data_IF_759542292363
#
_entry.id   IF_759542292363
#
_cell.length_a   1.000
_cell.length_b   1.000
_cell.length_c   1.000
_cell.angle_alpha   90.00
_cell.angle_beta   90.00
_cell.angle_gamma   90.00
#
_symmetry.space_group_name_H-M   'P 1'
#
loop_
_entity.id
_entity.type
_entity.pdbx_description
1 polymer ?
#
# COMPACT_ATOMS: atom_id res chain seq x y z
N UNK A 1 20.41 -0.23 -48.43
CA UNK A 1 21.06 0.34 -47.41
C UNK A 1 20.20 1.86 -46.47
N UNK A 2 19.10 2.51 -47.75
CA UNK A 2 18.36 3.17 -46.98
C UNK A 2 17.18 2.67 -46.10
N UNK A 3 16.67 1.58 -46.53
CA UNK A 3 15.38 1.54 -45.37
C UNK A 3 16.36 0.45 -44.07
N UNK A 4 17.51 0.06 -43.97
CA UNK A 4 18.61 -0.20 -43.10
C UNK A 4 18.51 0.92 -42.07
N UNK A 5 18.80 2.00 -42.55
CA UNK A 5 18.87 3.43 -42.05
C UNK A 5 17.77 3.86 -41.33
N UNK A 6 16.44 3.63 -42.24
CA UNK A 6 15.17 4.22 -41.57
C UNK A 6 14.71 3.24 -40.71
N UNK A 7 15.00 2.53 -40.39
CA UNK A 7 14.87 0.97 -39.69
C UNK A 7 15.76 1.22 -37.95
N UNK A 8 16.67 1.92 -38.28
CA UNK A 8 17.70 2.37 -37.32
C UNK A 8 17.26 3.64 -36.44
N UNK A 9 16.71 4.63 -37.33
CA UNK A 9 16.03 6.15 -36.65
C UNK A 9 15.19 5.42 -36.21
N UNK A 10 14.05 4.88 -36.78
CA UNK A 10 12.73 4.70 -35.77
C UNK A 10 12.73 3.97 -34.63
N UNK A 11 13.74 2.83 -34.63
CA UNK A 11 13.79 2.23 -33.26
C UNK A 11 14.58 2.97 -32.36
N UNK A 12 15.83 4.11 -32.69
CA UNK A 12 16.28 5.03 -31.73
C UNK A 12 15.07 6.18 -31.25
N UNK A 13 14.46 6.54 -32.10
CA UNK A 13 13.61 7.76 -31.50
C UNK A 13 12.26 6.79 -30.95
N UNK A 14 12.04 5.54 -31.03
CA UNK A 14 10.80 4.89 -30.48
C UNK A 14 11.65 4.74 -28.60
N UNK A 15 13.12 4.24 -28.98
CA UNK A 15 13.66 4.02 -27.45
C UNK A 15 14.19 5.36 -26.66
N UNK A 16 14.26 6.62 -27.44
CA UNK A 16 14.19 7.87 -26.69
C UNK A 16 12.76 7.96 -26.18
N UNK A 17 11.52 8.04 -26.97
CA UNK A 17 10.22 8.32 -26.53
C UNK A 17 9.82 7.28 -25.16
N UNK A 18 9.95 5.93 -25.17
CA UNK A 18 9.89 4.86 -24.00
C UNK A 18 10.88 5.89 -22.72
N UNK A 19 12.03 5.74 -22.85
CA UNK A 19 12.57 6.62 -21.70
C UNK A 19 12.40 8.01 -21.03
N UNK A 20 11.76 8.97 -22.13
CA UNK A 20 10.84 10.20 -21.64
C UNK A 20 9.68 9.72 -20.87
N UNK A 21 8.95 8.48 -21.33
CA UNK A 21 7.68 8.17 -20.93
C UNK A 21 8.00 7.18 -19.43
N UNK A 22 8.92 6.74 -19.39
CA UNK A 22 9.51 6.41 -17.42
C UNK A 22 9.24 7.11 -17.01
N UNK A 23 8.36 7.17 -15.70
CA UNK A 23 7.89 8.14 -14.63
C UNK A 23 9.21 7.89 -13.82
N UNK A 24 9.72 8.86 -12.90
CA UNK A 24 10.75 8.96 -12.53
C UNK A 24 10.75 7.39 -11.14
N UNK A 25 11.29 6.67 -10.11
CA UNK A 25 11.40 6.10 -8.97
C UNK A 25 10.83 7.17 -8.29
N UNK A 26 9.70 6.35 -7.55
CA UNK A 26 8.61 6.80 -6.51
C UNK A 26 9.60 7.38 -4.95
N UNK A 27 9.74 8.55 -4.99
CA UNK A 27 10.50 9.00 -3.81
C UNK A 27 9.85 8.00 -2.53
N UNK A 28 10.91 7.79 -1.36
CA UNK A 28 10.91 7.44 -0.50
C UNK A 28 10.36 7.96 0.55
N UNK A 29 8.98 7.77 1.07
CA UNK A 29 8.21 8.27 2.43
C UNK A 29 9.03 8.60 3.57
N UNK A 30 8.82 9.61 4.28
CA UNK A 30 10.47 9.78 5.22
C UNK A 30 11.41 10.45 4.90
N UNK A 31 12.06 10.59 3.69
CA UNK A 31 12.90 10.91 3.33
C UNK A 31 13.38 12.51 3.00
N UNK A 32 14.21 13.27 2.92
CA UNK A 32 14.58 14.43 3.29
C UNK A 32 13.27 15.67 2.00
N UNK A 33 13.47 14.64 0.75
CA UNK A 33 12.78 15.49 0.18
C UNK A 33 11.08 14.87 -0.42
N UNK A 34 10.51 13.77 0.44
CA UNK A 34 9.98 12.52 0.41
C UNK A 34 9.00 13.18 0.82
N UNK A 35 7.51 12.18 0.60
CA UNK A 35 6.12 12.29 1.12
C UNK A 35 6.41 12.13 2.90
N UNK A 36 5.78 12.54 3.76
CA UNK A 36 5.77 12.62 5.30
C UNK A 36 5.32 10.89 5.20
N UNK A 37 5.81 10.61 6.21
CA UNK A 37 5.16 9.43 7.34
C UNK A 37 3.99 9.62 7.79
N UNK A 38 3.13 8.98 7.16
CA UNK A 38 1.50 9.11 8.20
C UNK A 38 0.89 8.37 8.23
N UNK A 39 1.84 6.64 7.91
CA UNK A 39 0.71 5.46 8.51
C UNK A 39 1.99 4.58 9.88
N UNK A 40 1.94 3.91 10.76
CA UNK A 40 2.69 2.92 11.11
C UNK A 40 3.16 1.82 9.63
N UNK A 41 4.27 1.52 10.30
CA UNK A 41 4.77 0.36 9.07
C UNK A 41 5.40 -0.40 9.80
N UNK A 42 5.38 -1.98 9.23
CA UNK A 42 6.20 -3.11 9.82
C UNK A 42 7.22 -3.50 8.62
N UNK A 43 8.66 -3.39 9.26
CA UNK A 43 9.49 -3.94 8.38
C UNK A 43 9.43 -5.35 7.91
N UNK A 44 9.74 -5.82 6.48
CA UNK A 44 9.49 -6.98 6.04
C UNK A 44 11.29 -7.92 6.43
N UNK A 45 11.07 -8.92 6.45
CA UNK A 45 12.51 -9.74 6.57
C UNK A 45 13.53 -9.34 5.18
N UNK A 46 13.33 -9.27 4.14
CA UNK A 46 13.87 -8.16 2.84
C UNK A 46 14.28 -6.88 2.78
N UNK A 47 13.27 -5.94 4.07
CA UNK A 47 14.21 -4.61 4.24
C UNK A 47 13.01 -3.87 3.73
N UNK A 48 11.87 -4.55 2.87
CA UNK A 48 11.05 -3.37 2.59
C UNK A 48 9.87 -3.45 3.68
N UNK A 49 9.16 -1.78 4.12
CA UNK A 49 8.20 -1.57 4.44
C UNK A 49 6.99 -1.51 4.11
N UNK A 50 5.90 -2.16 4.86
CA UNK A 50 4.60 -2.73 4.92
C UNK A 50 3.55 -1.29 5.05
N UNK A 51 3.45 -0.38 5.10
CA UNK A 51 2.26 0.86 5.35
C UNK A 51 1.11 -0.54 5.78
N UNK A 52 0.39 -0.28 7.40
CA UNK A 52 -1.00 -0.65 7.78
C UNK A 52 -1.47 0.64 8.49
N UNK A 53 -2.85 -0.09 8.57
CA UNK A 53 -3.69 0.65 9.40
C UNK A 53 -4.73 -0.38 10.53
N UNK A 54 -4.52 -0.22 11.89
CA UNK A 54 -5.29 -0.64 12.62
C UNK A 54 -6.35 -0.28 13.15
N UNK A 55 -7.39 -0.54 13.20
CA UNK A 55 -9.05 -0.78 13.73
C UNK A 55 -9.65 -1.35 14.69
N UNK A 56 -10.07 -1.08 15.95
CA UNK A 56 -10.51 -1.97 16.69
C UNK A 56 -9.81 -1.97 17.69
N UNK A 57 -9.42 -2.63 18.97
CA UNK A 57 -9.00 -3.61 20.18
C UNK A 57 -7.45 -3.40 19.68
N UNK A 58 -6.57 -3.05 20.79
CA UNK A 58 -5.03 -3.16 20.18
C UNK A 58 -4.70 -4.94 20.12
N UNK A 59 -3.52 -5.04 19.68
CA UNK A 59 -3.22 -6.47 18.87
C UNK A 59 -2.73 -7.54 20.29
N UNK A 60 -2.23 -6.85 21.26
CA UNK A 60 -1.91 -7.60 22.54
C UNK A 60 -3.33 -8.04 23.00
N UNK A 61 -4.30 -7.24 22.62
CA UNK A 61 -5.73 -7.28 23.81
C UNK A 61 -6.62 -8.26 22.78
N UNK A 62 -6.39 -8.41 21.54
CA UNK A 62 -7.05 -8.84 20.47
C UNK A 62 -7.01 -10.44 20.58
N UNK A 63 -8.52 -11.23 21.01
CA UNK A 63 -8.67 -12.55 20.90
C UNK A 63 -8.27 -13.23 19.20
N UNK A 64 -9.05 -12.41 18.54
CA UNK A 64 -8.71 -12.58 16.91
C UNK A 64 -8.06 -11.12 16.08
N UNK A 65 -7.20 -12.19 15.52
CA UNK A 65 -6.37 -10.98 14.30
C UNK A 65 -7.03 -11.42 12.67
N UNK A 66 -7.79 -9.69 12.42
CA UNK A 66 -7.66 -10.27 10.74
C UNK A 66 -7.55 -9.23 9.95
N UNK A 67 -6.83 -10.20 9.23
CA UNK A 67 -5.80 -9.39 7.95
C UNK A 67 -6.32 -9.07 7.19
N UNK A 68 -6.58 -7.75 6.61
CA UNK A 68 -7.47 -7.69 5.12
C UNK A 68 -6.61 -6.73 4.11
N UNK A 69 -6.51 -7.41 3.01
CA UNK A 69 -5.60 -7.16 1.77
C UNK A 69 -6.61 -6.53 0.82
N UNK A 70 -6.31 -5.32 0.81
CA UNK A 70 -7.49 -4.73 -0.73
C UNK A 70 -7.34 -5.16 -1.49
N UNK A 71 -7.86 -5.02 -2.96
CA UNK A 71 -7.44 -5.16 -4.41
C UNK A 71 -6.50 -4.23 -5.07
N UNK A 72 -6.14 -4.60 -6.44
CA UNK A 72 -5.37 -3.64 -6.93
C UNK A 72 -6.09 -2.15 -6.85
N UNK A 73 -5.12 -1.22 -7.29
CA UNK A 73 -5.59 0.55 -7.14
C UNK A 73 -6.53 0.61 -5.54
N UNK A 74 -6.29 0.32 -4.75
CA UNK A 74 -6.92 0.69 -3.14
C UNK A 74 -5.35 0.73 -2.53
N UNK A 75 -6.20 1.25 -1.11
CA UNK A 75 -5.06 1.08 -0.02
C UNK A 75 -5.28 0.82 1.51
N UNK A 76 -4.63 0.93 2.33
CA UNK A 76 -5.05 0.42 3.56
C UNK A 76 -5.86 0.72 4.24
N UNK A 77 -6.15 2.28 3.71
CA UNK A 77 -7.74 3.19 4.24
C UNK A 77 -8.84 2.64 3.75
N UNK A 78 -8.80 1.51 2.77
CA UNK A 78 -10.13 0.90 2.68
C UNK A 78 -11.11 0.36 3.51
N UNK A 79 -12.23 1.25 2.97
CA UNK A 79 -13.61 1.30 4.21
C UNK A 79 -14.08 -0.31 4.16
N UNK A 80 -14.16 -0.99 5.32
CA UNK A 80 -15.29 -2.05 5.08
C UNK A 80 -16.27 -2.31 6.41
N UNK A 81 -17.19 -1.97 5.84
CA UNK A 81 -18.70 -2.07 6.87
C UNK A 81 -18.27 -2.77 7.79
N UNK A 82 -17.89 -4.00 8.03
CA UNK A 82 -18.33 -4.91 9.21
C UNK A 82 -17.17 -4.70 9.92
N UNK A 83 -15.71 -4.02 10.28
CA UNK A 83 -15.29 -3.47 11.11
C UNK A 83 -15.84 -2.44 11.65
N UNK A 84 -17.29 -1.65 11.04
CA UNK A 84 -18.16 -0.72 12.23
C UNK A 84 -18.99 -1.06 12.40
N UNK A 85 -20.08 -2.26 12.44
CA UNK A 85 -20.39 -3.12 12.51
C UNK A 85 -20.22 -3.81 13.94
N UNK A 86 -18.84 -4.43 13.74
CA UNK A 86 -18.09 -4.70 14.82
C UNK A 86 -17.10 -4.16 16.06
N UNK A 87 -17.25 -2.93 15.91
CA UNK A 87 -16.85 -1.61 16.03
C UNK A 87 -17.57 -0.82 16.94
N UNK A 88 -19.51 -1.08 16.66
CA UNK A 88 -20.61 -0.60 17.49
C UNK A 88 -21.53 -1.00 18.35
N UNK A 89 -20.71 -2.36 18.31
CA UNK A 89 -21.44 -2.76 19.83
C UNK A 89 -21.05 -2.73 20.54
N UNK A 90 -21.45 -2.54 21.71
CA UNK A 90 -21.22 -1.79 23.27
C UNK A 90 -20.54 -2.89 23.40
N UNK A 91 -19.35 -2.68 24.44
CA UNK A 91 -18.67 -3.33 25.36
C UNK A 91 -19.27 -4.70 26.16
N UNK A 92 -20.39 -4.37 25.94
CA UNK A 92 -20.97 -6.01 27.19
C UNK A 92 -21.97 -6.54 26.34
N UNK A 93 -22.00 -6.31 25.35
CA UNK A 93 -23.31 -7.45 24.44
C UNK A 93 -22.85 -8.55 23.88
N UNK A 94 -21.68 -8.79 24.05
CA UNK A 94 -20.34 -10.08 23.27
C UNK A 94 -19.17 -9.73 23.69
N UNK A 95 -18.82 -10.68 25.12
CA UNK A 95 -18.01 -10.42 26.09
C UNK A 95 -16.88 -11.14 25.66
N UNK A 96 -16.89 -11.38 24.38
CA UNK A 96 -16.05 -12.77 23.74
C UNK A 96 -15.56 -12.78 22.35
N UNK A 97 -15.52 -11.67 21.91
CA UNK A 97 -14.90 -11.21 20.20
C UNK A 97 -13.63 -9.83 20.16
N UNK A 98 -13.36 -9.37 21.06
CA UNK A 98 -11.94 -8.60 20.61
C UNK A 98 -10.98 -8.82 19.33
N UNK A 99 -11.54 -8.05 18.63
CA UNK A 99 -11.12 -8.57 16.96
C UNK A 99 -10.51 -6.91 16.76
N UNK A 100 -8.86 -7.36 16.53
CA UNK A 100 -8.04 -6.61 15.65
C UNK A 100 -8.27 -6.81 14.16
N UNK A 101 -8.30 -5.36 13.28
CA UNK A 101 -8.53 -5.48 12.16
C UNK A 101 -7.23 -4.85 11.48
N UNK A 102 -6.72 -5.34 11.18
CA UNK A 102 -5.21 -4.95 10.01
C UNK A 102 -4.88 -4.93 8.48
N UNK A 103 -5.03 -3.60 7.96
CA UNK A 103 -5.34 -3.74 6.61
C UNK A 103 -3.97 -3.59 6.14
N UNK A 104 -3.34 -4.08 5.19
CA UNK A 104 -2.17 -3.48 4.67
C UNK A 104 -2.05 -2.84 3.03
N UNK A 105 -0.89 -2.09 3.07
CA UNK A 105 -1.06 -1.43 1.66
C UNK A 105 0.34 -2.02 1.14
N UNK A 106 0.24 -2.98 -0.45
CA UNK A 106 1.22 -3.38 -1.07
C UNK A 106 2.15 -2.35 -1.90
N UNK A 107 1.53 -1.20 -2.46
CA UNK A 107 2.25 -0.46 -2.81
C UNK A 107 2.04 0.92 -2.77
N UNK A 108 3.84 1.37 -2.59
CA UNK A 108 4.88 2.25 -2.06
C UNK A 108 4.03 4.02 -2.63
N UNK A 109 3.06 4.23 -3.05
CA UNK A 109 2.33 5.39 -2.90
C UNK A 109 1.57 5.81 -1.70
N UNK A 110 1.11 4.65 -0.77
CA UNK A 110 0.24 5.09 0.27
C UNK A 110 1.46 6.13 1.32
N UNK A 111 0.92 6.98 1.47
CA UNK A 111 1.26 8.11 2.12
C UNK A 111 0.47 7.48 3.79
#
# INVERSE_FOLDING_TARGET
MIVAIVLALAVGLLGWVYQALKPPPPKICGSANGPPLTSPRVKLRDGRHLAYREVGVPKEEAQYKIIICHSYNNSKDMHLPASQTLRSFPCGSFSELLVAFRSFSFITTDF
#
